data_IF_584164573019
#
_entry.id   IF_584164573019
#
_cell.length_a   1.000
_cell.length_b   1.000
_cell.length_c   1.000
_cell.angle_alpha   90.00
_cell.angle_beta   90.00
_cell.angle_gamma   90.00
#
_symmetry.space_group_name_H-M   'P 1'
#
loop_
_entity.id
_entity.type
_entity.pdbx_description
1 polymer ?
#
# COMPACT_ATOMS: atom_id res chain seq x y z
N UNK A 1 5.96 -2.34 5.05
CA UNK A 1 5.04 -2.20 4.55
C UNK A 1 3.92 -1.27 5.44
N UNK A 2 3.85 -1.59 6.82
CA UNK A 2 2.90 -0.99 7.36
C UNK A 2 3.18 0.53 7.57
N UNK A 3 4.30 0.96 8.24
CA UNK A 3 4.35 2.49 7.95
C UNK A 3 4.20 2.95 6.86
N UNK A 4 4.28 2.15 5.57
CA UNK A 4 3.85 2.77 4.61
C UNK A 4 2.96 3.24 4.02
N UNK A 5 2.22 2.39 4.39
CA UNK A 5 0.42 2.27 4.13
C UNK A 5 -0.50 3.39 5.43
N UNK A 6 0.60 3.53 6.56
CA UNK A 6 -0.17 4.07 7.64
C UNK A 6 0.51 5.78 6.99
N UNK A 7 1.80 6.13 5.94
CA UNK A 7 2.04 7.21 5.84
C UNK A 7 1.55 7.69 4.49
N UNK A 8 0.57 7.09 3.62
CA UNK A 8 0.22 7.48 2.51
C UNK A 8 -1.27 7.47 3.43
N UNK A 9 -1.50 7.10 4.59
CA UNK A 9 -3.05 7.59 4.61
C UNK A 9 -4.12 6.41 4.40
N UNK A 10 -4.04 5.42 3.86
CA UNK A 10 -4.83 4.71 3.95
C UNK A 10 -5.21 3.74 5.09
N UNK A 11 -4.72 3.68 6.30
CA UNK A 11 -4.88 3.68 7.65
C UNK A 11 -4.54 4.14 8.42
N UNK A 12 -5.74 4.56 9.19
CA UNK A 12 -6.06 5.11 10.20
C UNK A 12 -4.67 5.42 11.48
N UNK A 13 -3.78 3.82 11.72
CA UNK A 13 -2.79 3.66 12.43
C UNK A 13 -1.89 2.32 11.66
N UNK A 14 -0.87 2.97 12.29
CA UNK A 14 0.53 1.66 11.69
C UNK A 14 -0.18 0.22 12.64
N UNK A 15 -0.80 -0.04 13.76
CA UNK A 15 -1.32 -1.29 14.16
C UNK A 15 -2.33 -1.77 13.06
N UNK A 16 -3.59 -1.00 12.51
CA UNK A 16 -4.40 -1.44 11.37
C UNK A 16 -4.00 -1.53 10.81
N UNK A 17 -2.79 -1.04 9.88
CA UNK A 17 -1.93 -1.29 8.87
C UNK A 17 -1.24 -3.01 9.03
N UNK A 18 -0.41 -2.82 9.95
CA UNK A 18 -0.15 -4.34 10.40
C UNK A 18 -1.43 -5.78 10.26
N UNK A 19 -2.30 -4.87 11.29
CA UNK A 19 -3.67 -6.58 11.29
C UNK A 19 -3.61 -6.81 9.80
N UNK A 20 -4.21 -5.54 8.81
CA UNK A 20 -4.76 -6.13 7.48
C UNK A 20 -3.59 -6.68 6.74
N UNK A 21 -2.46 -6.60 6.82
CA UNK A 21 -1.49 -7.11 6.07
C UNK A 21 -1.20 -8.21 6.76
N UNK A 22 -1.42 -8.58 8.07
CA UNK A 22 -1.00 -10.06 8.83
C UNK A 22 -2.37 -11.06 8.14
N UNK A 23 -3.41 -10.28 7.77
CA UNK A 23 -5.02 -11.31 7.47
C UNK A 23 -4.44 -11.11 6.48
N UNK A 24 -3.43 -11.09 5.54
CA UNK A 24 -3.26 -11.02 3.69
C UNK A 24 -4.24 -10.29 3.09
N UNK A 25 -4.56 -9.39 3.26
CA UNK A 25 -5.49 -8.23 2.87
C UNK A 25 -4.78 -7.58 1.85
N UNK A 26 -3.26 -7.40 1.62
CA UNK A 26 -2.26 -6.21 0.37
C UNK A 26 -1.88 -7.42 0.05
N UNK A 27 -1.86 -7.62 -1.65
CA UNK A 27 -1.39 -8.11 -2.69
C UNK A 27 -0.05 -7.36 -3.05
N UNK A 28 1.09 -7.79 -2.84
CA UNK A 28 2.67 -7.27 -3.63
C UNK A 28 3.10 -7.44 -5.23
N UNK A 29 3.09 -6.61 -6.23
CA UNK A 29 3.28 -6.50 -7.26
C UNK A 29 4.89 -6.13 -7.66
N UNK A 30 6.10 -7.32 -7.34
CA UNK A 30 7.49 -6.71 -7.71
C UNK A 30 7.83 -7.57 -8.84
N UNK A 31 8.31 -7.01 -9.56
CA UNK A 31 9.48 -7.53 -10.43
C UNK A 31 8.56 -8.73 -11.60
N UNK A 32 7.71 -8.20 -11.35
CA UNK A 32 6.75 -9.31 -12.48
C UNK A 32 6.13 -10.42 -11.84
N UNK A 33 6.35 -10.53 -9.98
CA UNK A 33 5.57 -11.48 -8.77
C UNK A 33 5.23 -11.08 -8.40
N UNK A 34 4.08 -11.71 -7.62
CA UNK A 34 2.81 -11.22 -7.20
C UNK A 34 3.08 -12.39 -5.92
N UNK A 35 3.16 -11.28 -4.75
CA UNK A 35 2.95 -12.39 -3.13
C UNK A 35 2.12 -11.48 -2.05
N UNK A 36 1.48 -11.96 -1.41
CA UNK A 36 1.13 -11.23 0.02
C UNK A 36 1.89 -10.50 1.00
N UNK A 37 1.95 -9.59 0.88
CA UNK A 37 2.82 -8.53 1.53
C UNK A 37 2.50 -8.73 2.89
N UNK A 38 3.80 -8.70 3.97
CA UNK A 38 3.66 -8.49 5.51
C UNK A 38 3.85 -7.59 5.73
N UNK A 39 3.51 -7.49 7.63
CA UNK A 39 4.02 -5.93 7.51
C UNK A 39 5.51 -5.33 7.75
N UNK A 40 6.45 -6.40 7.72
CA UNK A 40 7.52 -6.05 7.55
C UNK A 40 8.13 -6.05 6.66
N UNK A 41 8.09 -6.32 5.01
CA UNK A 41 8.10 -6.40 3.79
C UNK A 41 8.43 -4.81 3.60
N UNK A 42 9.64 -4.49 2.94
CA UNK A 42 9.93 -3.14 2.96
C UNK A 42 9.08 -2.72 1.40
N UNK A 43 8.59 -1.43 1.59
CA UNK A 43 8.09 -0.63 0.82
C UNK A 43 9.10 -0.16 0.03
N UNK A 44 8.68 -0.16 -1.73
CA UNK A 44 9.58 0.69 -2.37
C UNK A 44 9.30 1.03 -3.97
N UNK A 45 9.70 2.06 -4.40
CA UNK A 45 9.06 2.84 -5.61
C UNK A 45 8.90 1.70 -6.32
N UNK A 46 8.04 1.90 -7.23
CA UNK A 46 7.54 0.58 -8.47
C UNK A 46 6.80 -0.30 -7.93
N UNK A 47 7.18 -0.50 -6.89
CA UNK A 47 6.00 -1.41 -6.26
C UNK A 47 4.27 -1.39 -6.36
N UNK A 48 4.00 -2.28 -7.28
CA UNK A 48 2.51 -2.02 -6.71
C UNK A 48 1.83 -2.87 -5.53
N UNK A 49 0.77 -2.69 -5.59
CA UNK A 49 0.09 -2.95 -4.37
C UNK A 49 -1.75 -3.33 -4.70
N UNK A 50 -2.42 -4.04 -4.26
CA UNK A 50 -3.31 -4.12 -4.76
C UNK A 50 -4.25 -4.49 -3.25
N UNK A 51 -5.22 -4.22 -2.73
CA UNK A 51 -5.98 -4.35 -1.40
C UNK A 51 -7.29 -3.91 -1.58
N UNK A 52 -8.17 -4.28 -1.14
CA UNK A 52 -9.53 -3.25 -0.31
C UNK A 52 -9.21 -2.13 0.96
N UNK A 53 -9.89 -1.07 0.83
CA UNK A 53 -9.49 -0.05 1.56
C UNK A 53 -10.63 -0.57 2.88
N UNK A 54 -10.48 0.36 3.67
CA UNK A 54 -11.52 -0.08 4.67
C UNK A 54 -12.85 0.28 4.32
N UNK A 55 -13.06 1.29 3.41
CA UNK A 55 -14.78 0.85 2.53
C UNK A 55 -14.82 -0.32 1.69
N UNK A 56 -14.19 -0.91 1.62
CA UNK A 56 -14.38 -2.48 0.70
C UNK A 56 -14.13 -2.17 -0.37
N UNK A 57 -13.56 -1.33 -0.85
CA UNK A 57 -13.24 -0.89 -1.98
C UNK A 57 -12.23 -1.39 -2.82
N UNK A 58 -11.91 -1.90 -3.73
CA UNK A 58 -10.62 -2.48 -4.19
C UNK A 58 -9.84 -1.46 -5.09
N UNK A 59 -8.52 -1.67 -4.66
CA UNK A 59 -6.94 -0.37 -5.30
C UNK A 59 -6.59 -1.11 -5.54
N UNK A 60 -6.04 -0.03 -6.42
CA UNK A 60 -4.40 -0.80 -7.23
C UNK A 60 -4.33 0.53 -7.54
N UNK A 61 -2.81 0.64 -6.69
CA UNK A 61 -1.74 1.75 -6.83
C UNK A 61 -0.77 1.27 -7.05
N UNK A 62 0.29 2.14 -7.61
CA UNK A 62 1.68 2.06 -7.84
C UNK A 62 2.31 2.71 -6.69
N UNK A 63 3.44 2.88 -5.91
CA UNK A 63 4.25 3.28 -4.99
C UNK A 63 5.36 4.34 -5.60
N UNK A 64 5.14 5.66 -5.27
CA UNK A 64 6.01 6.76 -6.15
C UNK A 64 7.37 6.99 -5.11
N UNK A 65 6.93 6.73 -3.60
CA UNK A 65 8.15 7.13 -3.16
C UNK A 65 7.62 6.91 -0.90
N UNK A 66 8.54 6.21 -0.91
CA UNK A 66 8.36 5.90 0.65
C UNK A 66 8.29 6.66 1.75
N UNK A 67 8.46 8.31 1.19
CA UNK A 67 8.40 9.19 2.46
C UNK A 67 9.08 9.25 3.39
N UNK A 68 9.18 10.11 4.73
CA UNK A 68 9.78 10.03 5.56
C UNK A 68 8.88 10.33 7.35
N UNK A 69 7.56 10.62 6.65
CA UNK A 69 6.87 10.79 7.64
C UNK A 69 5.12 10.77 7.17
N UNK A 70 4.40 10.68 8.47
CA UNK A 70 2.70 10.82 8.10
C UNK A 70 2.57 12.17 8.06
N UNK A 71 2.50 12.49 6.67
CA UNK A 71 1.96 14.40 7.06
C UNK A 71 0.65 14.16 6.53
N UNK A 72 0.27 15.80 5.87
CA UNK A 72 -0.78 16.10 5.59
C UNK A 72 -1.41 15.40 4.86
N UNK A 73 -2.87 15.22 4.28
CA UNK A 73 -3.62 14.41 2.85
C UNK A 73 -2.72 14.81 1.74
N UNK A 74 -2.68 16.08 1.60
CA UNK A 74 -1.70 16.57 0.16
C UNK A 74 -0.44 15.41 -0.44
N UNK A 75 0.42 15.90 1.11
CA UNK A 75 1.74 15.21 0.97
C UNK A 75 1.56 13.89 0.76
N UNK A 76 0.25 13.23 1.58
CA UNK A 76 0.14 11.52 1.19
C UNK A 76 -0.13 11.37 -0.05
N UNK A 77 -0.46 12.03 -1.32
CA UNK A 77 -1.12 11.71 -2.72
C UNK A 77 0.20 12.20 -2.90
N UNK A 78 1.27 12.44 -2.87
CA UNK A 78 2.58 12.30 -3.66
C UNK A 78 3.70 11.06 -3.50
N UNK A 79 2.84 9.93 -2.51
CA UNK A 79 3.97 8.70 -2.19
C UNK A 79 3.34 7.69 -3.07
N UNK A 80 2.06 7.82 -4.26
CA UNK A 80 1.47 6.90 -5.05
C UNK A 80 0.80 7.70 -5.80
N UNK A 81 0.54 6.92 -7.06
CA UNK A 81 -0.62 6.47 -8.02
C UNK A 81 -1.61 6.01 -7.91
N UNK A 82 -2.90 6.01 -8.18
CA UNK A 82 -3.95 4.96 -8.40
C UNK A 82 -3.31 4.56 -10.11
N UNK A 83 -3.50 3.02 -10.08
CA UNK A 83 -3.43 2.50 -11.51
C UNK A 83 -4.66 2.15 -11.85
N UNK A 84 -4.61 2.02 -12.92
CA UNK A 84 -6.31 1.92 -13.53
C UNK A 84 -6.41 0.16 -13.31
N UNK A 85 -7.44 -0.05 -12.86
CA UNK A 85 -7.65 -1.94 -13.11
C UNK A 85 -6.96 -2.65 -12.05
N UNK A 86 -7.41 -3.95 -11.76
CA UNK A 86 -6.79 -4.93 -10.69
C UNK A 86 -5.39 -5.03 -12.05
N UNK A 87 -4.26 -5.57 -11.50
CA UNK A 87 -3.14 -5.97 -12.43
C UNK A 87 -3.54 -7.25 -12.79
N UNK A 88 -3.48 -7.31 -14.00
CA UNK A 88 -3.35 -9.10 -14.67
C UNK A 88 -3.09 -9.92 -14.18
N UNK A 89 -3.24 -11.14 -13.40
CA UNK A 89 -2.30 -11.95 -13.09
C UNK A 89 -2.70 -13.25 -13.05
#
# INVERSE_FOLDING_TARGET
MDVWLWRARFFKSRSLAAAYLTAGGVRLHRNGGVRRAEPATPAAPGDSLVFAGPDGRVRSIRILAVGHRRGPAAEALTLYEEIQAPLDD
#
